data_IF_195542105504
#
_entry.id   IF_195542105504
#
_cell.length_a   1.000
_cell.length_b   1.000
_cell.length_c   1.000
_cell.angle_alpha   90.00
_cell.angle_beta   90.00
_cell.angle_gamma   90.00
#
_symmetry.space_group_name_H-M   'P 1'
#
loop_
_entity.id
_entity.type
_entity.pdbx_description
1 polymer ?
#
# COMPACT_ATOMS: atom_id res chain seq x y z
N UNK A 1 20.83 -2.09 -28.81
CA UNK A 1 19.26 -2.13 -28.96
C UNK A 1 19.32 -1.92 -27.09
N UNK A 2 19.11 -0.73 -26.11
CA UNK A 2 18.85 -0.50 -25.33
C UNK A 2 18.25 1.40 -25.31
N UNK A 3 16.60 1.10 -25.68
CA UNK A 3 16.18 2.65 -25.54
C UNK A 3 14.46 2.24 -25.26
N UNK A 4 13.94 1.10 -24.61
CA UNK A 4 12.33 0.96 -24.60
C UNK A 4 11.77 0.42 -23.19
N UNK A 5 12.99 0.57 -22.28
CA UNK A 5 12.18 0.77 -20.42
C UNK A 5 11.97 2.25 -19.82
N UNK A 6 12.78 3.44 -20.56
CA UNK A 6 12.03 4.92 -19.97
C UNK A 6 11.20 5.41 -20.48
N UNK A 7 10.22 4.70 -21.42
CA UNK A 7 9.16 5.37 -22.11
C UNK A 7 8.17 5.20 -21.32
N UNK A 8 7.84 5.19 -20.03
CA UNK A 8 6.57 5.08 -19.18
C UNK A 8 7.34 6.10 -18.18
N UNK A 9 6.78 7.48 -18.51
CA UNK A 9 6.75 8.51 -17.97
C UNK A 9 6.73 8.34 -16.70
N UNK A 10 6.46 9.35 -15.40
CA UNK A 10 6.08 8.97 -13.75
C UNK A 10 4.94 8.81 -13.64
N UNK A 11 4.43 8.02 -13.24
CA UNK A 11 3.15 7.44 -12.38
C UNK A 11 2.26 8.81 -12.75
N UNK A 12 0.83 8.98 -12.84
CA UNK A 12 0.15 10.33 -12.81
C UNK A 12 -1.10 9.70 -11.51
N UNK A 13 -1.04 8.56 -11.74
CA UNK A 13 -2.11 7.78 -10.20
C UNK A 13 -2.04 6.55 -9.34
N UNK A 14 -2.11 6.14 -8.50
CA UNK A 14 -1.80 5.38 -8.13
C UNK A 14 -2.49 3.56 -8.47
N UNK A 15 -3.14 3.65 -9.37
CA UNK A 15 -3.44 2.61 -10.52
C UNK A 15 -2.03 2.39 -10.99
N UNK A 16 -1.31 3.24 -12.16
CA UNK A 16 -0.24 3.08 -12.55
C UNK A 16 1.09 2.81 -11.90
N UNK A 17 1.10 3.72 -10.75
CA UNK A 17 1.93 3.28 -9.86
C UNK A 17 2.11 1.49 -8.93
N UNK A 18 0.83 1.34 -8.68
CA UNK A 18 0.71 0.00 -8.66
C UNK A 18 1.09 -0.90 -9.95
N UNK A 19 0.79 -0.69 -10.78
CA UNK A 19 1.26 -1.68 -12.04
C UNK A 19 2.58 -2.22 -12.34
N UNK A 20 3.68 -0.99 -11.35
CA UNK A 20 5.32 -1.05 -11.55
C UNK A 20 5.95 -2.13 -10.88
N UNK A 21 5.29 -2.92 -9.75
CA UNK A 21 5.90 -3.14 -8.98
C UNK A 21 5.03 -4.75 -8.98
N UNK A 22 5.95 -5.79 -8.86
CA UNK A 22 5.00 -7.25 -8.81
C UNK A 22 4.50 -7.70 -7.25
N UNK A 23 3.96 -8.36 -6.89
CA UNK A 23 3.02 -9.03 -5.95
C UNK A 23 1.68 -7.23 -5.00
N UNK A 24 1.48 -6.70 -5.83
CA UNK A 24 0.75 -5.16 -5.30
C UNK A 24 -0.44 -5.62 -6.30
N UNK A 25 -1.39 -4.83 -5.19
CA UNK A 25 -2.75 -5.21 -5.92
C UNK A 25 -3.84 -3.69 -5.69
N UNK A 26 -4.54 -3.07 -6.30
CA UNK A 26 -5.83 -2.20 -5.79
C UNK A 26 -6.80 -2.28 -4.95
N UNK A 27 -6.69 -1.39 -3.88
CA UNK A 27 -8.07 -2.12 -3.31
C UNK A 27 -8.91 -0.68 -2.80
N UNK A 28 -10.39 -0.19 -3.86
CA UNK A 28 -10.98 0.41 -4.19
C UNK A 28 -12.08 0.61 -2.90
N UNK A 29 -11.92 0.98 -1.41
CA UNK A 29 -12.47 1.38 -0.30
C UNK A 29 -13.66 1.96 -0.28
N UNK A 30 -13.61 3.35 -0.83
CA UNK A 30 -14.48 4.39 -0.71
C UNK A 30 -15.22 5.03 0.37
N UNK A 31 -14.56 4.38 1.94
CA UNK A 31 -15.06 4.28 3.00
C UNK A 31 -13.94 4.99 3.75
N UNK A 32 -14.39 5.78 5.15
CA UNK A 32 -13.45 6.10 6.22
C UNK A 32 -13.03 4.51 6.62
N UNK A 33 -11.69 4.87 7.98
CA UNK A 33 -10.83 4.06 8.30
C UNK A 33 -12.32 4.05 9.66
N UNK A 34 -12.57 2.68 9.26
CA UNK A 34 -13.19 1.92 10.73
C UNK A 34 -12.33 2.15 12.26
N UNK A 35 -11.50 1.28 12.20
CA UNK A 35 -10.33 1.21 13.50
C UNK A 35 -8.76 1.74 13.02
N UNK A 36 -8.02 2.10 14.31
CA UNK A 36 -6.70 2.69 13.79
C UNK A 36 -6.03 2.47 15.54
N UNK A 37 -4.90 1.26 15.16
CA UNK A 37 -4.05 0.64 16.00
C UNK A 37 -2.39 0.50 15.62
N UNK A 38 -2.05 0.83 16.75
CA UNK A 38 -0.68 1.33 16.48
C UNK A 38 -0.14 0.67 18.08
N UNK A 39 1.12 0.07 17.53
CA UNK A 39 2.29 -0.52 18.34
C UNK A 39 3.76 -0.03 18.61
N UNK A 40 3.85 0.25 20.05
CA UNK A 40 5.54 0.24 20.32
C UNK A 40 6.69 -0.94 20.86
N UNK A 41 5.55 -2.06 20.73
CA UNK A 41 5.96 -3.06 21.37
C UNK A 41 7.58 -3.57 21.00
N UNK A 42 8.42 -4.05 21.14
CA UNK A 42 9.83 -4.60 20.33
C UNK A 42 9.65 -5.23 19.31
N UNK A 43 9.81 -5.07 18.24
CA UNK A 43 9.76 -6.17 16.77
C UNK A 43 8.53 -5.80 16.69
N UNK A 44 7.75 -4.74 16.72
CA UNK A 44 6.11 -4.80 16.52
C UNK A 44 5.98 -3.03 16.47
N UNK A 45 6.72 -2.52 15.96
CA UNK A 45 6.87 -1.44 15.51
C UNK A 45 6.18 -1.16 14.21
N UNK A 46 4.63 -1.19 14.36
CA UNK A 46 3.45 -1.29 13.22
C UNK A 46 2.23 -0.81 13.82
N UNK A 47 1.47 -0.17 12.43
CA UNK A 47 -0.02 0.09 12.52
C UNK A 47 -0.37 -0.40 11.61
N UNK A 48 -2.29 -0.87 12.20
CA UNK A 48 -2.55 -1.74 11.99
C UNK A 48 -4.15 -0.37 11.23
N UNK A 49 -4.21 -0.87 10.20
CA UNK A 49 -6.19 -0.06 9.69
C UNK A 49 -7.10 -1.27 9.33
N UNK A 50 -8.24 -1.00 10.06
CA UNK A 50 -9.39 -1.56 9.60
C UNK A 50 -10.48 -0.97 9.01
N UNK A 51 -11.47 -1.46 8.04
CA UNK A 51 -12.61 -0.88 7.09
C UNK A 51 -13.94 -1.67 7.66
N UNK A 52 -15.07 -0.70 7.53
CA UNK A 52 -16.10 -1.49 8.22
C UNK A 52 -16.76 -3.03 7.20
N UNK A 53 -16.42 -3.12 5.69
CA UNK A 53 -16.27 -3.89 4.84
C UNK A 53 -15.56 -5.32 5.82
N UNK A 54 -14.36 -5.02 6.45
CA UNK A 54 -13.43 -6.16 6.88
C UNK A 54 -12.59 -5.97 6.68
N UNK A 55 -12.05 -5.11 5.92
CA UNK A 55 -10.72 -5.10 4.96
C UNK A 55 -10.13 -4.51 6.02
N UNK A 56 -8.20 -5.25 6.32
CA UNK A 56 -7.70 -5.03 7.27
C UNK A 56 -6.25 -4.53 6.70
N UNK A 57 -5.31 -3.87 6.49
CA UNK A 57 -4.01 -2.89 6.20
C UNK A 57 -3.16 -2.95 7.10
N UNK A 58 -1.74 -3.13 7.02
CA UNK A 58 -0.76 -3.40 8.09
C UNK A 58 0.63 -2.06 7.34
N UNK A 59 1.13 -1.28 7.72
CA UNK A 59 2.35 -0.81 8.02
C UNK A 59 3.49 -1.35 8.24
N UNK A 60 4.20 -2.24 7.86
CA UNK A 60 5.10 -3.34 7.82
C UNK A 60 5.87 -2.30 9.39
N UNK A 61 6.68 -3.52 10.21
CA UNK A 61 7.54 -3.12 10.89
C UNK A 61 9.17 -2.69 10.08
N UNK A 62 9.96 -1.63 10.40
CA UNK A 62 11.30 -1.34 9.53
C UNK A 62 12.33 -2.82 9.56
N UNK A 63 12.47 -3.51 8.84
CA UNK A 63 13.45 -4.66 8.94
C UNK A 63 14.64 -4.34 8.95
#
# INVERSE_FOLDING_TARGET
LLSSAYAHGTPQNITDLCAEYHNTQIHTLNDKIFSYTESLAGKREMAIITFKNGATFQVEVPG
#
